data_IF_864777800564
#
_entry.id   IF_864777800564
#
_cell.length_a   1.000
_cell.length_b   1.000
_cell.length_c   1.000
_cell.angle_alpha   90.00
_cell.angle_beta   90.00
_cell.angle_gamma   90.00
#
_symmetry.space_group_name_H-M   'P 1'
#
loop_
_entity.id
_entity.type
_entity.pdbx_description
1 polymer ?
#
# COMPACT_ATOMS: atom_id res chain seq x y z
N UNK A 1 -4.47 6.06 4.33
CA UNK A 1 -5.07 6.98 3.39
C UNK A 1 -5.50 8.11 3.19
N UNK A 2 -5.41 9.18 2.39
CA UNK A 2 -5.96 10.59 2.75
C UNK A 2 -5.79 11.16 1.32
N UNK A 3 -6.65 12.23 0.96
CA UNK A 3 -6.51 13.18 -0.07
C UNK A 3 -5.84 14.41 0.43
N UNK A 4 -4.87 15.09 -0.98
CA UNK A 4 -4.60 16.30 -0.45
C UNK A 4 -4.39 16.60 -1.58
N UNK A 5 -4.01 18.12 -1.78
CA UNK A 5 -3.77 19.14 -2.92
C UNK A 5 -2.16 19.14 -3.22
N UNK A 6 -1.19 18.98 -4.25
CA UNK A 6 0.32 19.43 -3.50
C UNK A 6 0.24 21.11 -4.01
N UNK A 7 1.38 21.32 -2.77
CA UNK A 7 1.35 23.01 -2.70
C UNK A 7 2.77 22.84 -2.24
N UNK A 8 3.26 23.69 -2.60
CA UNK A 8 4.93 24.11 -2.17
C UNK A 8 5.05 24.66 -0.77
N UNK A 9 3.93 25.65 -0.36
CA UNK A 9 3.67 26.21 0.60
C UNK A 9 3.50 25.03 1.61
N UNK A 10 2.88 23.93 1.34
CA UNK A 10 2.30 22.70 2.59
C UNK A 10 3.59 22.28 2.65
N UNK A 11 4.15 21.78 1.53
CA UNK A 11 5.34 20.62 1.61
C UNK A 11 6.59 21.74 2.41
N UNK A 12 7.00 23.27 2.34
CA UNK A 12 7.72 23.52 3.11
C UNK A 12 7.22 24.18 4.53
N UNK A 13 6.30 24.21 5.03
CA UNK A 13 5.26 24.06 6.21
C UNK A 13 5.28 22.69 6.79
N UNK A 14 5.05 21.88 6.26
CA UNK A 14 5.36 20.13 6.70
C UNK A 14 6.72 19.79 7.09
N UNK A 15 7.37 20.34 6.26
CA UNK A 15 9.11 19.99 6.85
C UNK A 15 9.76 20.50 7.65
N UNK A 16 9.31 21.89 8.00
CA UNK A 16 9.44 22.76 9.26
C UNK A 16 8.94 22.26 10.42
N UNK A 17 7.84 21.54 10.34
CA UNK A 17 6.82 21.03 11.61
C UNK A 17 7.63 19.58 11.91
N UNK A 18 8.25 18.84 11.03
CA UNK A 18 8.78 17.66 10.83
C UNK A 18 9.90 17.91 11.72
N UNK A 19 10.90 19.05 11.85
CA UNK A 19 12.14 18.86 11.71
C UNK A 19 12.12 19.87 13.30
N UNK A 20 10.68 20.05 14.40
CA UNK A 20 10.52 20.42 15.16
C UNK A 20 9.76 19.21 16.56
N UNK A 21 9.07 18.09 15.42
CA UNK A 21 7.69 17.19 16.34
C UNK A 21 8.80 16.21 16.92
N UNK A 22 8.59 15.94 18.38
CA UNK A 22 9.37 14.71 18.57
C UNK A 22 8.97 13.18 18.15
N UNK A 23 9.59 12.12 17.82
CA UNK A 23 9.11 11.25 17.44
C UNK A 23 7.99 10.51 18.18
N UNK A 24 7.51 9.51 17.28
CA UNK A 24 6.19 8.92 17.74
C UNK A 24 6.35 7.75 17.43
N UNK A 25 5.83 6.80 17.84
CA UNK A 25 5.33 5.44 17.42
C UNK A 25 4.81 5.38 16.17
N UNK A 26 3.94 6.18 16.01
CA UNK A 26 3.38 6.04 14.35
C UNK A 26 3.93 7.82 13.46
N UNK A 27 4.49 7.68 13.55
CA UNK A 27 5.56 8.93 12.95
C UNK A 27 4.76 9.33 12.24
N UNK A 28 4.46 8.91 10.99
CA UNK A 28 3.81 10.23 9.93
C UNK A 28 2.76 10.29 9.77
N UNK A 29 1.80 9.33 10.70
CA UNK A 29 0.28 9.23 10.95
C UNK A 29 0.05 10.74 12.11
N UNK A 30 0.90 10.55 13.23
CA UNK A 30 0.86 11.47 14.16
C UNK A 30 1.12 13.34 13.57
N UNK A 31 2.47 13.03 12.87
CA UNK A 31 2.68 14.50 12.66
C UNK A 31 1.66 15.01 11.63
N UNK A 32 1.18 14.09 10.95
CA UNK A 32 0.02 14.46 9.74
C UNK A 32 -1.47 14.77 10.31
N UNK A 33 -1.54 14.33 11.55
CA UNK A 33 -2.83 14.15 12.18
C UNK A 33 -2.79 15.56 13.20
N UNK A 34 -1.67 15.79 13.64
CA UNK A 34 -1.54 17.07 14.49
C UNK A 34 -1.11 18.52 13.24
N UNK A 35 -0.79 18.56 12.18
CA UNK A 35 -0.34 19.23 11.48
C UNK A 35 -1.92 19.59 10.67
N UNK A 36 -2.99 18.52 10.35
CA UNK A 36 -3.91 18.91 9.83
C UNK A 36 -5.66 18.85 10.56
N UNK A 37 -5.14 19.12 12.18
CA UNK A 37 -6.05 18.83 13.00
C UNK A 37 -7.32 19.74 12.34
N UNK A 38 -7.26 21.31 12.13
CA UNK A 38 -7.94 22.14 11.56
C UNK A 38 -8.92 21.74 10.79
N UNK A 39 -8.42 21.23 9.53
CA UNK A 39 -8.98 20.96 8.65
C UNK A 39 -9.55 19.73 8.30
N UNK A 40 -9.64 18.64 9.42
CA UNK A 40 -9.03 16.99 9.39
C UNK A 40 -11.13 16.96 8.69
N UNK A 41 -11.30 16.12 7.65
CA UNK A 41 -12.47 15.42 7.68
C UNK A 41 -12.35 13.55 7.26
N UNK A 42 -13.17 12.87 7.75
CA UNK A 42 -13.06 11.34 8.09
C UNK A 42 -13.00 11.32 6.93
N UNK A 43 -12.29 9.96 6.50
CA UNK A 43 -12.62 9.25 5.35
C UNK A 43 -13.44 8.39 5.33
N UNK A 44 -14.64 7.81 5.03
CA UNK A 44 -15.27 6.37 5.50
C UNK A 44 -14.50 5.26 5.42
N UNK A 45 -14.72 4.30 6.52
CA UNK A 45 -13.96 3.23 6.41
C UNK A 45 -13.92 2.33 5.40
N UNK A 46 -14.98 2.37 4.21
CA UNK A 46 -14.77 1.60 2.98
C UNK A 46 -13.39 1.74 2.11
N UNK A 47 -13.05 3.33 2.31
CA UNK A 47 -12.07 3.60 1.40
C UNK A 47 -10.54 3.30 1.92
N UNK A 48 -10.74 3.19 3.40
CA UNK A 48 -9.24 2.63 3.97
C UNK A 48 -9.25 1.89 5.45
N UNK A 49 -9.89 0.98 4.87
CA UNK A 49 -10.45 -0.45 5.57
C UNK A 49 -8.97 -1.39 6.06
N UNK A 50 -8.55 -0.91 7.54
CA UNK A 50 -8.06 -1.35 7.98
C UNK A 50 -8.10 -2.73 8.66
N UNK A 51 -7.38 -4.03 8.31
CA UNK A 51 -7.80 -5.32 8.30
C UNK A 51 -8.14 -6.04 9.27
N UNK A 52 -7.73 -5.26 10.82
CA UNK A 52 -8.03 -5.55 12.19
C UNK A 52 -9.55 -5.34 12.49
N UNK A 53 -10.31 -4.28 11.58
CA UNK A 53 -11.74 -4.04 11.86
C UNK A 53 -12.75 -5.04 11.46
N UNK A 54 -11.92 -6.68 10.77
CA UNK A 54 -12.59 -7.34 10.71
C UNK A 54 -13.13 -8.25 11.58
N UNK A 55 -12.09 -8.03 12.75
CA UNK A 55 -12.45 -9.08 13.91
C UNK A 55 -12.68 -7.90 15.57
N UNK A 56 -11.84 -6.81 15.54
CA UNK A 56 -12.13 -5.96 16.36
C UNK A 56 -13.78 -5.52 16.10
N UNK A 57 -14.20 -4.61 15.23
CA UNK A 57 -15.45 -4.30 15.27
C UNK A 57 -16.20 -4.67 13.99
N UNK A 58 -16.03 -5.99 13.87
CA UNK A 58 -17.62 -6.52 12.03
C UNK A 58 -18.59 -6.05 12.32
N UNK A 59 -19.17 -5.44 13.33
CA UNK A 59 -20.77 -4.72 13.19
C UNK A 59 -19.60 -3.19 12.28
N UNK A 60 -19.32 -2.66 12.18
CA UNK A 60 -18.63 -1.97 11.53
C UNK A 60 -18.63 -2.05 10.32
N UNK A 61 -18.26 -3.09 9.43
CA UNK A 61 -17.66 -3.67 8.28
C UNK A 61 -18.57 -4.53 7.42
N UNK A 62 -18.74 -3.33 6.15
CA UNK A 62 -19.70 -3.93 5.00
C UNK A 62 -19.58 -4.44 3.79
N UNK A 63 -18.57 -5.34 3.95
CA UNK A 63 -17.52 -6.14 3.01
C UNK A 63 -17.75 -5.85 1.94
N UNK A 64 -18.93 -6.54 1.34
CA UNK A 64 -19.29 -6.36 0.03
C UNK A 64 -19.32 -4.52 -0.60
N UNK A 65 -19.11 -3.82 0.12
CA UNK A 65 -18.91 -2.06 0.47
C UNK A 65 -17.45 -1.77 0.01
N UNK A 66 -16.67 -2.37 0.67
CA UNK A 66 -15.47 -2.22 0.71
C UNK A 66 -14.94 -1.37 -0.81
N UNK A 67 -13.68 -1.13 -0.70
CA UNK A 67 -13.35 -0.39 -1.89
C UNK A 67 -11.50 -0.48 -1.96
N UNK A 68 -11.03 -0.21 -0.91
CA UNK A 68 -9.56 -0.19 -0.31
C UNK A 68 -9.33 -1.09 0.68
N UNK A 69 -8.66 -1.89 0.98
CA UNK A 69 -8.00 -2.74 2.19
C UNK A 69 -6.18 -2.07 2.38
N UNK A 70 -6.41 -1.72 4.05
CA UNK A 70 -5.18 -1.44 4.52
C UNK A 70 -4.25 -2.68 5.56
N UNK A 71 -3.94 -3.70 4.82
CA UNK A 71 -2.85 -4.05 5.42
C UNK A 71 -1.66 -3.91 6.29
N UNK A 72 -2.34 -3.09 7.59
CA UNK A 72 -1.45 -2.82 8.52
C UNK A 72 -0.99 -3.24 9.80
N UNK A 73 -2.12 -5.10 9.79
CA UNK A 73 -1.51 -5.67 11.30
C UNK A 73 -0.77 -6.71 11.18
N UNK A 74 0.06 -6.99 11.84
CA UNK A 74 1.61 -7.62 11.83
C UNK A 74 1.17 -8.68 10.86
N UNK A 75 2.36 -9.40 9.99
CA UNK A 75 2.40 -10.35 9.34
C UNK A 75 0.77 -10.12 8.11
N UNK A 76 -0.03 -9.63 8.48
CA UNK A 76 -1.34 -9.39 7.08
C UNK A 76 -0.48 -8.56 5.68
N UNK A 77 0.73 -8.23 5.63
CA UNK A 77 1.70 -8.02 4.25
C UNK A 77 1.31 -9.29 3.39
N UNK A 78 -0.04 -9.01 2.32
CA UNK A 78 -0.13 -9.87 1.69
C UNK A 78 1.10 -11.06 0.68
N UNK A 79 2.40 -10.10 0.67
CA UNK A 79 4.05 -11.18 0.06
C UNK A 79 4.68 -11.77 1.52
N UNK A 80 3.86 -11.74 2.39
CA UNK A 80 4.28 -12.54 3.39
C UNK A 80 3.60 -13.30 4.25
N UNK A 81 2.48 -13.29 3.55
CA UNK A 81 1.33 -14.42 4.18
C UNK A 81 1.20 -15.23 5.11
N UNK A 82 0.96 -15.75 6.01
CA UNK A 82 1.06 -17.24 6.39
C UNK A 82 -0.37 -17.42 7.01
N UNK A 83 -0.69 -18.43 7.34
CA UNK A 83 -2.31 -18.96 8.10
C UNK A 83 -2.11 -18.72 9.96
N UNK A 84 -0.82 -18.80 10.13
CA UNK A 84 0.14 -18.62 11.12
C UNK A 84 -0.32 -18.18 12.58
N UNK A 85 -0.62 -16.62 12.13
CA UNK A 85 -0.66 -15.73 13.28
C UNK A 85 -2.32 -15.32 13.44
N UNK A 86 -2.72 -14.92 14.52
CA UNK A 86 -3.72 -14.52 14.92
C UNK A 86 -4.71 -14.05 14.09
N UNK A 87 -5.79 -14.52 14.13
CA UNK A 87 -7.35 -14.20 13.01
C UNK A 87 -6.81 -14.41 11.65
N UNK A 88 -5.28 -14.58 11.32
CA UNK A 88 -4.85 -15.17 9.58
C UNK A 88 -5.98 -15.95 8.89
N UNK A 89 -6.31 -16.85 9.91
CA UNK A 89 -6.88 -18.11 9.24
C UNK A 89 -8.02 -18.22 8.59
N UNK A 90 -8.42 -16.70 9.10
CA UNK A 90 -10.32 -16.57 8.58
C UNK A 90 -10.02 -16.30 6.91
N UNK A 91 -11.63 -16.88 6.15
CA UNK A 91 -11.83 -16.74 5.42
C UNK A 91 -11.89 -15.62 4.73
N UNK A 92 -12.48 -14.72 5.10
CA UNK A 92 -12.71 -13.06 5.07
C UNK A 92 -11.53 -12.29 4.73
N UNK A 93 -10.26 -12.90 5.15
CA UNK A 93 -8.89 -12.56 5.27
C UNK A 93 -7.90 -13.22 3.85
N UNK A 94 -8.50 -14.80 3.94
CA UNK A 94 -7.51 -15.33 2.99
C UNK A 94 -7.87 -14.91 1.49
N UNK A 95 -9.44 -14.65 1.41
CA UNK A 95 -10.44 -13.99 0.49
C UNK A 95 -9.55 -12.77 -0.65
N UNK A 96 -9.17 -11.92 1.06
CA UNK A 96 -8.33 -10.50 0.56
C UNK A 96 -7.57 -10.88 -0.01
N UNK A 97 -6.47 -11.38 0.42
CA UNK A 97 -5.07 -12.09 0.85
C UNK A 97 -5.34 -12.86 -1.18
N UNK A 98 -5.82 -13.21 -1.66
CA UNK A 98 -5.86 -14.15 -2.57
C UNK A 98 -6.48 -13.15 -3.70
N UNK A 99 -7.18 -12.13 -3.49
CA UNK A 99 -7.40 -11.10 -4.62
C UNK A 99 -6.23 -10.29 -4.66
N UNK A 100 -5.21 -9.90 -3.79
CA UNK A 100 -3.97 -9.13 -3.79
C UNK A 100 -3.08 -10.28 -5.14
N UNK A 101 -2.78 -11.46 -4.47
CA UNK A 101 -1.71 -12.41 -5.09
C UNK A 101 -2.40 -12.84 -6.74
N UNK A 102 -3.75 -12.66 -6.86
CA UNK A 102 -4.80 -13.26 -8.51
C UNK A 102 -4.01 -11.66 -9.13
N UNK A 103 -4.06 -10.34 -8.50
CA UNK A 103 -3.38 -9.11 -9.06
C UNK A 103 -1.86 -9.33 -9.39
N UNK A 104 -1.22 -9.75 -8.45
CA UNK A 104 0.58 -9.84 -7.90
C UNK A 104 0.88 -10.77 -9.41
N UNK A 105 0.34 -12.07 -9.43
CA UNK A 105 0.84 -13.12 -10.72
C UNK A 105 0.18 -12.83 -11.46
N UNK A 106 -0.82 -11.64 -12.15
CA UNK A 106 -1.42 -11.58 -13.26
C UNK A 106 0.29 -10.88 -14.31
N UNK A 107 0.73 -11.98 -15.06
CA UNK A 107 1.52 -11.85 -16.06
C UNK A 107 1.45 -10.67 -16.97
N UNK A 108 0.11 -10.51 -17.69
CA UNK A 108 -0.31 -9.52 -18.02
C UNK A 108 -0.52 -8.05 -17.70
N UNK A 109 -0.24 -7.72 -16.55
CA UNK A 109 0.45 -7.03 -15.80
C UNK A 109 1.84 -6.04 -15.41
N UNK A 110 2.77 -7.21 -16.01
CA UNK A 110 3.88 -6.98 -16.13
C UNK A 110 4.43 -6.00 -17.24
N UNK A 111 4.20 -4.99 -16.91
CA UNK A 111 4.93 -4.00 -17.55
C UNK A 111 6.58 -3.97 -18.50
N UNK A 112 7.16 -4.12 -17.88
CA UNK A 112 8.56 -4.51 -18.54
C UNK A 112 8.54 -5.97 -19.48
N UNK A 113 8.02 -7.14 -19.10
CA UNK A 113 8.05 -7.87 -20.68
C UNK A 113 6.48 -7.34 -21.54
N UNK A 114 5.70 -6.86 -21.27
CA UNK A 114 5.02 -6.09 -22.23
C UNK A 114 5.40 -4.77 -23.09
N UNK A 115 6.45 -4.12 -22.30
CA UNK A 115 7.12 -3.65 -22.92
C UNK A 115 8.40 -3.99 -23.64
N UNK A 116 8.83 -4.83 -23.22
CA UNK A 116 9.60 -5.92 -24.49
C UNK A 116 8.88 -6.51 -25.14
N UNK A 117 7.64 -7.23 -25.12
CA UNK A 117 7.84 -7.96 -26.08
C UNK A 117 7.00 -7.10 -27.12
N UNK A 118 6.27 -6.01 -27.17
CA UNK A 118 5.96 -4.73 -28.47
C UNK A 118 6.76 -3.70 -28.97
N UNK A 119 8.03 -3.67 -28.11
CA UNK A 119 9.26 -3.24 -29.02
C UNK A 119 10.16 -3.54 -29.39
N UNK A 120 10.11 -3.39 -30.64
CA UNK A 120 11.55 -4.11 -31.68
C UNK A 120 12.87 -3.41 -30.92
N UNK A 121 12.71 -2.02 -30.62
CA UNK A 121 13.76 -1.59 -30.58
C UNK A 121 14.25 -2.28 -28.74
N UNK A 122 13.41 -2.19 -27.90
CA UNK A 122 14.01 -2.84 -25.96
C UNK A 122 14.24 -3.77 -26.59
N UNK A 123 13.58 -5.21 -27.62
CA UNK A 123 14.35 -6.54 -27.70
C UNK A 123 16.19 -6.50 -28.57
N UNK A 124 16.10 -5.32 -29.07
CA UNK A 124 17.55 -5.34 -29.58
C UNK A 124 18.42 -4.57 -28.11
N UNK A 125 18.12 -3.87 -27.40
CA UNK A 125 19.18 -3.33 -26.50
C UNK A 125 18.99 -4.35 -25.49
N UNK A 126 18.55 -5.47 -24.90
CA UNK A 126 18.62 -6.22 -24.32
C UNK A 126 19.18 -7.38 -24.68
N UNK A 127 19.18 -7.90 -26.39
CA UNK A 127 20.03 -8.37 -26.99
C UNK A 127 21.54 -7.73 -27.13
N UNK A 128 21.97 -6.41 -26.64
CA UNK A 128 23.43 -6.01 -27.28
C UNK A 128 23.74 -5.33 -26.23
N UNK A 129 23.03 -5.68 -24.66
CA UNK A 129 23.90 -5.26 -23.58
C UNK A 129 23.38 -6.64 -22.56
N UNK A 130 23.30 -7.55 -22.62
CA UNK A 130 22.88 -8.88 -22.28
C UNK A 130 22.03 -8.64 -21.10
N UNK A 131 21.00 -7.56 -21.20
CA UNK A 131 20.50 -6.94 -19.85
C UNK A 131 19.84 -5.55 -19.90
N UNK A 132 18.72 -5.31 -19.46
CA UNK A 132 18.61 -3.99 -19.17
C UNK A 132 18.85 -4.11 -17.58
N UNK A 133 19.62 -3.06 -16.63
CA UNK A 133 20.00 -2.82 -15.60
C UNK A 133 18.64 -2.12 -14.76
N UNK A 134 17.95 -2.98 -14.15
CA UNK A 134 16.97 -2.11 -13.37
C UNK A 134 17.32 -2.32 -11.48
N UNK A 135 16.96 -1.37 -11.12
CA UNK A 135 16.71 -1.14 -9.73
C UNK A 135 15.63 -2.15 -9.10
N UNK A 136 15.99 -3.46 -8.91
CA UNK A 136 14.85 -4.28 -8.38
C UNK A 136 14.58 -3.48 -7.14
N UNK A 137 13.69 -3.15 -6.84
CA UNK A 137 13.52 -3.19 -5.08
C UNK A 137 13.79 -4.11 -3.91
N UNK A 138 13.85 -4.08 -2.97
CA UNK A 138 14.32 -4.58 -2.06
C UNK A 138 13.55 -6.19 -2.27
N UNK A 139 14.16 -7.42 -1.90
CA UNK A 139 13.29 -8.62 -1.59
C UNK A 139 13.06 -8.61 -0.46
N UNK A 140 11.40 -8.91 -0.37
CA UNK A 140 10.87 -9.03 0.77
C UNK A 140 11.43 -10.63 1.48
N UNK A 141 12.20 -9.64 2.46
CA UNK A 141 13.05 -11.09 3.53
C UNK A 141 12.10 -10.28 4.61
#
# INVERSE_FOLDING_TARGET
>A
MFVFKPSFSTYNDLLRTLRVTPSTSFAEQDLLNMFFKDIYKPIPNKYNLVLAMLWRHPENVQADKVKVIHYYAAESKPWRYTEEEENMDREDIKMLVKNWTDIYSDDSLDYISNAITNSKFMKALIKAYEGVCYILGPSAT
#
